data_IF_118658330393
#
_entry.id   IF_118658330393
#
_cell.length_a   1.000
_cell.length_b   1.000
_cell.length_c   1.000
_cell.angle_alpha   90.00
_cell.angle_beta   90.00
_cell.angle_gamma   90.00
#
_symmetry.space_group_name_H-M   'P 1'
#
loop_
_entity.id
_entity.type
_entity.pdbx_description
1 polymer ?
#
# COMPACT_ATOMS: atom_id res chain seq x y z
N UNK A 1 9.60 19.08 3.43
CA UNK A 1 9.12 17.83 2.63
C UNK A 1 7.64 17.63 1.86
N UNK A 2 7.93 17.45 0.69
CA UNK A 2 7.10 17.42 -0.07
C UNK A 2 5.78 16.29 0.13
N UNK A 3 4.22 17.00 0.35
CA UNK A 3 3.29 16.01 1.01
C UNK A 3 2.85 15.01 -0.02
N UNK A 4 3.27 14.80 -1.12
CA UNK A 4 3.08 13.68 -2.33
C UNK A 4 3.69 13.05 -2.05
N UNK A 5 5.40 13.40 -2.10
CA UNK A 5 6.24 12.45 -1.68
C UNK A 5 6.11 11.43 -0.70
N UNK A 6 5.34 11.74 0.25
CA UNK A 6 5.21 11.35 2.18
C UNK A 6 4.28 10.22 1.76
N UNK A 7 3.37 10.36 1.11
CA UNK A 7 2.33 9.83 0.88
C UNK A 7 2.68 8.49 -0.24
N UNK A 8 3.84 8.84 -1.39
CA UNK A 8 4.40 7.92 -2.35
C UNK A 8 4.85 6.53 -1.18
N UNK A 9 5.84 7.43 -0.41
CA UNK A 9 6.74 6.53 0.13
C UNK A 9 5.65 5.70 1.39
N UNK A 10 4.69 6.30 1.67
CA UNK A 10 4.00 5.69 2.98
C UNK A 10 3.30 4.60 1.81
N UNK A 11 2.83 4.56 0.38
CA UNK A 11 2.64 3.29 -0.32
C UNK A 11 3.12 2.29 -0.77
N UNK A 12 4.35 2.89 -1.15
CA UNK A 12 5.80 1.88 -1.03
C UNK A 12 5.60 0.82 0.14
N UNK A 13 5.84 1.09 0.94
CA UNK A 13 6.06 0.48 2.54
C UNK A 13 5.18 -0.27 2.81
N UNK A 14 3.83 0.26 2.64
CA UNK A 14 2.56 -0.62 2.62
C UNK A 14 2.84 -1.93 1.64
N UNK A 15 3.30 -1.60 0.30
CA UNK A 15 3.12 -2.35 -1.08
C UNK A 15 4.43 -3.74 -0.29
N UNK A 16 5.52 -3.02 0.35
CA UNK A 16 6.66 -4.05 0.46
C UNK A 16 6.39 -5.07 1.58
N UNK A 17 5.48 -3.95 2.61
CA UNK A 17 4.99 -5.42 3.45
C UNK A 17 3.99 -6.36 3.05
N UNK A 18 3.22 -6.02 2.21
CA UNK A 18 2.74 -6.74 1.75
C UNK A 18 3.06 -8.18 0.97
N UNK A 19 3.77 -7.29 -0.01
CA UNK A 19 4.97 -8.69 -0.41
C UNK A 19 5.82 -9.60 0.12
N UNK A 20 6.03 -9.34 1.16
CA UNK A 20 6.79 -10.18 1.87
C UNK A 20 6.11 -11.55 2.12
N UNK A 21 4.53 -11.29 2.64
CA UNK A 21 3.31 -11.76 3.07
C UNK A 21 3.15 -12.59 1.86
N UNK A 22 3.00 -11.90 0.58
CA UNK A 22 2.12 -12.91 -0.49
C UNK A 22 3.47 -13.40 -1.13
N UNK A 23 4.57 -13.72 -1.14
CA UNK A 23 5.59 -14.07 -1.41
C UNK A 23 6.00 -15.57 -0.22
N UNK A 24 5.51 -15.68 0.60
CA UNK A 24 5.67 -16.84 1.33
C UNK A 24 4.65 -18.07 0.56
N UNK A 25 5.43 -19.28 0.13
CA UNK A 25 5.45 -20.63 -0.22
C UNK A 25 3.89 -21.29 0.37
N UNK A 26 4.31 -21.66 1.50
CA UNK A 26 2.71 -22.02 2.89
C UNK A 26 2.55 -21.40 3.78
N UNK A 27 1.74 -19.86 3.70
CA UNK A 27 1.56 -19.00 4.82
C UNK A 27 0.35 -20.26 5.06
N UNK A 28 0.26 -19.81 6.82
CA UNK A 28 -0.71 -20.51 7.30
C UNK A 28 -2.18 -19.61 7.46
N UNK A 29 -2.90 -19.75 8.09
CA UNK A 29 -4.28 -18.95 7.78
C UNK A 29 -4.39 -17.38 8.53
N UNK A 30 -3.26 -17.38 9.62
CA UNK A 30 -3.29 -15.79 10.13
C UNK A 30 -2.25 -15.27 9.18
N UNK A 31 -1.30 -15.97 8.57
CA UNK A 31 -0.69 -15.35 7.71
C UNK A 31 -1.44 -14.87 6.08
N UNK A 32 -1.88 -15.45 6.23
CA UNK A 32 -2.87 -15.41 4.76
C UNK A 32 -3.96 -14.19 5.19
N UNK A 33 -4.51 -14.64 5.78
CA UNK A 33 -5.54 -13.00 6.62
C UNK A 33 -4.90 -11.80 6.52
N UNK A 34 -3.36 -12.11 7.44
CA UNK A 34 -2.34 -10.48 7.52
C UNK A 34 -2.48 -10.33 5.92
N UNK A 35 -2.21 -10.88 4.91
CA UNK A 35 -1.95 -10.54 3.55
C UNK A 35 -2.67 -10.37 2.86
N UNK A 36 -3.94 -10.66 3.12
CA UNK A 36 -5.46 -9.61 2.71
C UNK A 36 -5.56 -8.51 3.35
N UNK A 37 -5.39 -8.42 4.39
CA UNK A 37 -5.01 -7.14 5.25
C UNK A 37 -4.15 -5.89 4.83
N UNK A 38 -2.94 -6.46 4.68
CA UNK A 38 -2.24 -5.51 4.01
C UNK A 38 -2.44 -5.42 2.40
N UNK A 39 -2.70 -6.29 1.56
CA UNK A 39 -2.93 -5.84 0.62
C UNK A 39 -4.09 -4.76 0.50
N UNK A 40 -5.37 -4.80 1.18
CA UNK A 40 -6.08 -3.61 1.55
C UNK A 40 -5.47 -1.99 1.33
N UNK A 41 -4.89 -2.30 3.13
CA UNK A 41 -4.50 -1.44 3.22
C UNK A 41 -3.29 -0.57 2.12
N UNK A 42 -2.31 -1.45 1.45
CA UNK A 42 -1.57 -0.78 0.19
C UNK A 42 -2.39 -0.72 -1.00
N UNK A 43 -3.16 -0.96 -1.34
CA UNK A 43 -4.22 -0.66 -2.57
C UNK A 43 -5.06 1.12 -1.83
N UNK A 44 -5.38 1.24 -0.58
CA UNK A 44 -5.81 2.18 -0.07
C UNK A 44 -4.69 3.27 0.10
N UNK A 45 -3.74 3.46 0.26
CA UNK A 45 -2.50 3.93 0.43
C UNK A 45 -2.10 4.31 -0.78
N UNK A 46 -1.87 3.13 -1.86
CA UNK A 46 -1.78 4.00 -3.40
C UNK A 46 -3.03 4.85 -3.77
N UNK A 47 -4.01 4.29 -3.53
CA UNK A 47 -5.40 5.47 -3.97
C UNK A 47 -5.26 6.71 -3.75
N UNK A 48 -4.89 6.98 -1.86
CA UNK A 48 -4.75 7.89 -1.19
C UNK A 48 -3.42 8.87 -1.86
N UNK A 49 -2.96 8.57 -2.42
CA UNK A 49 -1.51 9.41 -3.07
C UNK A 49 -2.17 9.52 -4.40
N UNK A 50 -2.52 8.71 -5.18
CA UNK A 50 -3.12 8.85 -6.67
C UNK A 50 -4.33 10.06 -6.49
N UNK A 51 -5.30 9.86 -5.72
CA UNK A 51 -5.99 11.14 -5.65
C UNK A 51 -5.58 12.53 -5.15
N UNK A 52 -4.75 12.55 -4.01
CA UNK A 52 -3.63 13.77 -3.57
C UNK A 52 -2.68 14.29 -4.61
N UNK A 53 -2.20 13.53 -5.88
CA UNK A 53 -1.82 13.94 -7.17
C UNK A 53 -2.80 14.46 -7.82
N UNK A 54 -3.83 13.50 -8.04
CA UNK A 54 -4.91 14.65 -8.80
C UNK A 54 -5.58 15.84 -8.36
N UNK A 55 -5.75 16.25 -7.35
CA UNK A 55 -5.89 17.18 -6.66
C UNK A 55 -5.02 18.47 -6.59
N UNK A 56 -3.79 17.85 -6.87
CA UNK A 56 -2.55 18.74 -6.87
C UNK A 56 -2.91 19.72 -8.32
N UNK A 57 -3.13 18.58 -9.58
CA UNK A 57 -2.78 18.68 -10.32
C UNK A 57 -4.62 19.01 -11.45
N UNK A 58 -5.75 19.33 -10.90
CA UNK A 58 -6.66 19.69 -10.82
C UNK A 58 -7.68 19.32 -12.33
N UNK A 59 -7.45 17.54 -11.64
CA UNK A 59 -8.64 16.67 -12.33
C UNK A 59 -9.38 16.03 -11.10
#
# INVERSE_FOLDING_TARGET
MDRLRQRLEAAKKALAAFEKLATLKYPNDVERDAAIQRFKFSFEASWKAAKYHMSIYGL
#
